data_IF_447953038951
#
_entry.id   IF_447953038951
#
_cell.length_a   1.000
_cell.length_b   1.000
_cell.length_c   1.000
_cell.angle_alpha   90.00
_cell.angle_beta   90.00
_cell.angle_gamma   90.00
#
_symmetry.space_group_name_H-M   'P 1'
#
loop_
_entity.id
_entity.type
_entity.pdbx_description
1 polymer ?
#
# COMPACT_ATOMS: atom_id res chain seq x y z
N UNK A 1 3.76 -16.24 -15.29
CA UNK A 1 4.89 -15.82 -13.89
C UNK A 1 4.92 -13.93 -14.32
N UNK A 2 4.69 -13.34 -13.27
CA UNK A 2 5.19 -11.99 -13.48
C UNK A 2 6.85 -11.58 -13.17
N UNK A 3 7.36 -11.26 -14.35
CA UNK A 3 9.10 -10.76 -13.85
C UNK A 3 9.17 -9.53 -13.34
N UNK A 4 10.18 -10.03 -12.05
CA UNK A 4 10.70 -9.06 -10.75
C UNK A 4 11.55 -8.23 -11.24
N UNK A 5 12.52 -6.91 -11.54
CA UNK A 5 13.20 -6.23 -11.01
C UNK A 5 13.22 -4.99 -10.32
N UNK A 6 14.13 -4.80 -9.30
CA UNK A 6 14.39 -3.69 -8.61
C UNK A 6 15.54 -2.85 -9.39
N UNK A 7 15.69 -1.96 -9.03
CA UNK A 7 16.60 -0.65 -9.54
C UNK A 7 17.03 0.36 -8.83
N UNK A 8 17.88 0.92 -8.77
CA UNK A 8 18.65 2.13 -7.44
C UNK A 8 18.22 2.99 -8.39
N UNK A 9 17.95 3.87 -7.30
CA UNK A 9 17.85 5.32 -7.66
C UNK A 9 18.86 5.90 -7.31
N UNK A 10 19.56 6.55 -7.33
CA UNK A 10 20.24 7.81 -7.03
C UNK A 10 20.62 8.87 -7.29
N UNK A 11 20.00 10.11 -6.28
CA UNK A 11 20.15 11.21 -6.12
C UNK A 11 20.86 12.17 -7.14
N UNK A 12 20.73 12.99 -7.93
CA UNK A 12 21.86 14.06 -8.83
C UNK A 12 21.60 15.35 -8.94
N UNK A 13 21.99 16.55 -9.77
CA UNK A 13 21.69 17.69 -9.58
C UNK A 13 20.33 17.87 -10.24
N UNK A 14 20.40 16.79 -11.33
CA UNK A 14 18.89 16.90 -12.55
C UNK A 14 17.93 16.20 -12.46
N UNK A 15 18.19 15.37 -11.30
CA UNK A 15 16.68 14.46 -10.53
C UNK A 15 17.24 13.46 -10.51
N UNK A 16 17.04 11.84 -11.00
CA UNK A 16 17.44 10.84 -10.36
C UNK A 16 18.18 9.94 -11.51
N UNK A 17 18.95 9.19 -11.07
CA UNK A 17 19.40 8.31 -12.27
C UNK A 17 19.04 6.73 -11.62
N UNK A 18 18.74 6.20 -12.63
CA UNK A 18 18.23 4.79 -12.26
C UNK A 18 18.74 3.81 -13.01
N UNK A 19 19.81 3.06 -12.37
CA UNK A 19 20.62 2.06 -12.84
C UNK A 19 19.79 0.45 -12.80
N UNK A 20 19.71 -0.05 -13.74
CA UNK A 20 18.69 -1.35 -13.93
C UNK A 20 19.88 -2.15 -13.46
N UNK A 21 21.29 -2.44 -14.15
CA UNK A 21 21.51 -3.54 -13.89
C UNK A 21 23.03 -2.69 -13.96
N UNK A 22 24.28 -3.66 -13.97
CA UNK A 22 25.47 -2.99 -13.95
C UNK A 22 25.95 -1.89 -15.33
N UNK A 23 25.34 -2.47 -16.38
CA UNK A 23 25.60 -1.72 -17.70
C UNK A 23 24.13 -1.03 -18.21
N UNK A 24 23.19 -0.96 -17.96
CA UNK A 24 21.87 -0.21 -17.90
C UNK A 24 21.46 0.68 -16.97
N UNK A 25 21.73 2.02 -17.43
CA UNK A 25 21.07 3.33 -16.62
C UNK A 25 20.52 4.24 -17.54
N UNK A 26 19.27 4.61 -16.87
CA UNK A 26 18.27 5.73 -17.45
C UNK A 26 17.96 6.72 -16.39
N UNK A 27 17.78 8.07 -16.78
CA UNK A 27 17.52 9.01 -15.23
C UNK A 27 15.72 9.31 -15.46
N UNK A 28 15.71 9.78 -14.50
CA UNK A 28 14.43 10.62 -14.51
C UNK A 28 14.14 12.08 -13.65
N UNK A 29 13.75 13.10 -13.95
CA UNK A 29 13.73 13.65 -12.81
C UNK A 29 12.91 13.74 -11.11
N UNK A 30 11.95 12.62 -11.18
CA UNK A 30 11.42 12.52 -10.55
C UNK A 30 10.94 11.43 -10.09
N UNK A 31 11.21 10.47 -9.02
CA UNK A 31 11.03 9.09 -8.39
C UNK A 31 9.67 8.65 -9.32
N UNK A 32 8.43 9.59 -9.23
CA UNK A 32 6.88 9.13 -9.97
C UNK A 32 6.80 8.37 -11.25
N UNK A 33 8.14 9.71 -12.27
CA UNK A 33 8.63 8.91 -13.28
C UNK A 33 9.15 7.69 -13.81
N UNK A 34 9.70 7.72 -12.38
CA UNK A 34 11.01 6.45 -12.86
C UNK A 34 10.23 5.19 -13.40
N UNK A 35 9.93 4.58 -13.13
CA UNK A 35 8.87 3.87 -14.13
C UNK A 35 8.75 3.49 -15.38
N UNK A 36 8.22 4.77 -15.91
CA UNK A 36 8.07 4.68 -17.39
C UNK A 36 9.23 4.79 -17.92
N UNK A 37 10.28 5.60 -17.39
CA UNK A 37 11.57 5.67 -17.97
C UNK A 37 12.31 4.87 -18.05
N UNK A 38 12.07 3.81 -17.37
CA UNK A 38 13.03 3.08 -17.48
C UNK A 38 11.84 1.37 -18.36
N UNK A 39 10.54 1.57 -18.30
CA UNK A 39 10.28 0.90 -19.36
C UNK A 39 10.74 1.19 -20.57
N UNK A 40 10.47 2.67 -20.90
CA UNK A 40 11.16 3.29 -22.26
C UNK A 40 12.03 2.98 -22.12
N UNK A 41 13.18 2.86 -21.76
CA UNK A 41 14.81 2.57 -21.97
C UNK A 41 14.59 0.78 -22.10
N UNK A 42 13.91 -0.20 -21.24
CA UNK A 42 13.84 -1.45 -21.82
C UNK A 42 13.38 -1.82 -23.33
N UNK A 43 12.22 -0.78 -23.71
CA UNK A 43 11.82 -0.81 -24.63
C UNK A 43 12.73 -0.60 -26.31
N UNK A 44 13.57 0.09 -25.94
CA UNK A 44 14.67 1.18 -26.71
C UNK A 44 15.62 -0.40 -26.68
N UNK A 45 16.13 -0.72 -25.20
CA UNK A 45 17.24 -2.01 -25.73
C UNK A 45 16.85 -3.27 -26.29
N UNK A 46 15.42 -4.00 -26.09
CA UNK A 46 15.03 -4.96 -26.60
C UNK A 46 13.52 -4.78 -26.52
N UNK A 47 13.28 -4.41 -28.39
CA UNK A 47 11.86 -4.23 -28.45
C UNK A 47 10.82 -5.15 -28.91
N UNK A 48 11.92 -6.55 -29.10
CA UNK A 48 11.03 -7.64 -29.19
C UNK A 48 10.33 -8.65 -27.44
N UNK A 49 10.94 -7.77 -26.78
CA UNK A 49 10.32 -8.03 -25.05
C UNK A 49 9.36 -7.19 -24.57
N UNK A 50 7.86 -7.96 -24.36
CA UNK A 50 7.27 -7.37 -23.31
C UNK A 50 7.30 -7.04 -21.98
N UNK A 51 7.47 -5.79 -21.78
CA UNK A 51 7.61 -5.92 -20.56
C UNK A 51 6.85 -5.32 -19.99
N UNK A 52 5.22 -5.55 -19.73
CA UNK A 52 4.27 -4.81 -19.58
C UNK A 52 3.84 -5.59 -18.02
N UNK A 53 4.09 -6.79 -17.94
CA UNK A 53 3.73 -7.75 -16.72
C UNK A 53 4.99 -7.85 -15.89
N UNK A 54 5.79 -6.99 -16.22
CA UNK A 54 6.86 -6.50 -15.53
C UNK A 54 6.77 -5.59 -14.28
N UNK A 55 7.07 -6.47 -12.64
CA UNK A 55 6.72 -5.61 -11.63
C UNK A 55 7.73 -4.55 -11.19
N UNK A 56 8.42 -3.66 -11.65
CA UNK A 56 9.33 -2.38 -11.88
C UNK A 56 9.48 -1.95 -10.12
N UNK A 57 10.49 -2.15 -9.02
CA UNK A 57 10.23 -1.81 -7.66
C UNK A 57 11.86 -0.78 -7.76
N UNK A 58 11.44 0.30 -7.90
CA UNK A 58 12.55 1.45 -8.05
C UNK A 58 12.93 1.92 -6.20
N UNK A 59 14.17 1.54 -5.86
CA UNK A 59 14.68 2.01 -4.48
C UNK A 59 16.10 2.90 -4.27
N UNK A 60 15.09 4.00 -3.77
CA UNK A 60 15.61 5.09 -3.72
C UNK A 60 16.87 4.97 -2.51
N UNK A 61 18.34 5.21 -2.90
CA UNK A 61 19.34 4.82 -2.10
C UNK A 61 19.62 6.63 -1.53
N UNK A 62 18.51 6.16 -0.60
CA UNK A 62 18.53 7.14 0.95
C UNK A 62 17.99 6.58 2.19
N UNK A 63 19.30 7.26 2.96
CA UNK A 63 18.75 6.71 4.67
C UNK A 63 17.69 6.41 4.82
N UNK A 64 16.74 7.50 4.62
CA UNK A 64 15.34 7.26 5.64
C UNK A 64 14.03 6.35 4.37
N UNK A 65 14.83 5.76 3.60
CA UNK A 65 14.23 4.79 2.12
C UNK A 65 13.73 3.84 3.87
N UNK A 66 14.16 2.67 4.10
CA UNK A 66 13.46 1.65 4.98
C UNK A 66 12.71 2.34 6.16
N UNK A 67 13.12 3.26 6.75
CA UNK A 67 12.03 3.74 7.87
C UNK A 67 10.47 4.29 6.95
N UNK A 68 10.49 5.10 5.83
CA UNK A 68 9.14 5.66 4.92
C UNK A 68 8.46 3.93 4.60
N UNK A 69 9.32 2.61 4.30
CA UNK A 69 8.65 1.84 3.33
C UNK A 69 8.00 1.26 5.16
N UNK A 70 9.01 0.93 5.89
CA UNK A 70 8.19 0.44 7.67
C UNK A 70 7.24 1.29 8.08
N UNK A 71 7.06 2.25 7.25
CA UNK A 71 5.63 3.34 8.16
C UNK A 71 4.69 3.09 7.31
N UNK A 72 4.85 2.72 5.78
CA UNK A 72 3.83 2.60 5.24
C UNK A 72 2.98 1.55 5.26
N UNK A 73 4.40 -0.11 5.65
CA UNK A 73 3.79 -1.12 6.17
C UNK A 73 2.60 -0.67 6.92
N UNK A 74 3.49 -0.21 8.08
CA UNK A 74 2.08 0.15 9.30
C UNK A 74 1.31 0.77 9.18
N UNK A 75 0.99 1.59 8.50
CA UNK A 75 -0.61 1.95 7.96
C UNK A 75 -1.09 1.23 6.92
N UNK A 76 -0.78 0.07 6.47
CA UNK A 76 -1.50 -0.85 5.96
C UNK A 76 -1.69 -1.72 6.87
N UNK A 77 -1.07 -2.18 7.44
CA UNK A 77 -1.71 -3.17 8.62
C UNK A 77 -2.42 -2.38 9.50
N UNK A 78 -2.81 -1.38 9.75
CA UNK A 78 -3.61 -0.23 10.92
C UNK A 78 -4.76 -0.11 9.92
N UNK A 79 -4.49 -0.17 8.98
CA UNK A 79 -5.95 -0.05 7.99
C UNK A 79 -6.59 -1.28 8.10
N UNK A 80 -6.08 -2.40 7.71
CA UNK A 80 -6.37 -4.14 7.87
C UNK A 80 -7.18 -4.01 9.26
N UNK A 81 -6.57 -3.90 10.17
CA UNK A 81 -6.65 -4.00 11.63
C UNK A 81 -8.37 -3.45 11.79
N UNK A 82 -7.92 -2.27 11.29
CA UNK A 82 -9.17 -1.25 11.67
C UNK A 82 -10.61 -2.08 10.95
N UNK A 83 -10.10 -2.35 9.15
CA UNK A 83 -11.10 -2.68 8.81
C UNK A 83 -12.03 -4.51 9.52
N UNK A 84 -11.23 -5.10 10.18
CA UNK A 84 -11.14 -6.16 10.84
C UNK A 84 -12.13 -6.05 11.95
N UNK A 85 -11.93 -5.18 12.72
CA UNK A 85 -12.48 -4.51 13.91
C UNK A 85 -13.80 -3.65 13.71
N UNK A 86 -13.95 -3.50 12.42
CA UNK A 86 -15.53 -2.64 12.19
C UNK A 86 -16.18 -4.13 11.47
N UNK A 87 -15.53 -4.85 10.89
CA UNK A 87 -16.36 -6.28 10.72
C UNK A 87 -16.49 -7.39 12.07
N UNK A 88 -15.78 -7.00 12.94
CA UNK A 88 -15.87 -7.72 14.25
C UNK A 88 -17.34 -6.98 14.85
N UNK A 89 -17.10 -5.83 15.13
CA UNK A 89 -18.00 -4.89 15.79
C UNK A 89 -19.21 -4.79 15.04
N UNK A 90 -19.52 -5.01 13.74
CA UNK A 90 -20.73 -5.13 13.36
C UNK A 90 -21.83 -6.62 13.43
N UNK A 91 -20.66 -7.37 13.40
CA UNK A 91 -20.89 -9.22 14.00
C UNK A 91 -21.63 -9.07 15.39
N UNK A 92 -21.07 -8.55 16.42
CA UNK A 92 -21.15 -8.78 17.88
C UNK A 92 -22.31 -7.69 17.83
N UNK A 93 -22.49 -6.77 17.63
CA UNK A 93 -24.01 -5.99 17.71
C UNK A 93 -25.20 -7.09 16.64
N UNK A 94 -25.12 -7.16 15.68
CA UNK A 94 -26.26 -8.41 14.93
C UNK A 94 -26.43 -9.27 16.14
N UNK A 95 -25.15 -10.04 16.93
CA UNK A 95 -25.56 -11.04 17.83
C UNK A 95 -25.81 -10.70 19.02
N UNK A 96 -25.58 -9.68 19.58
CA UNK A 96 -26.41 -9.03 20.54
C UNK A 96 -28.32 -9.01 20.66
N UNK A 97 -27.78 -8.21 19.46
CA UNK A 97 -29.40 -7.55 18.91
C UNK A 97 -30.36 -8.88 18.71
N UNK A 98 -30.02 -10.23 18.30
CA UNK A 98 -30.27 -11.31 18.04
C UNK A 98 -31.04 -12.03 19.19
N UNK A 99 -30.17 -11.89 20.52
CA UNK A 99 -30.37 -12.56 21.86
C UNK A 99 -31.18 -11.44 22.38
N UNK A 100 -31.81 -10.03 21.71
CA UNK A 100 -32.62 -9.62 22.56
C UNK A 100 -32.07 -8.14 23.22
N UNK A 101 -30.73 -7.74 23.13
CA UNK A 101 -30.12 -6.82 23.80
C UNK A 101 -30.79 -5.74 23.94
N UNK A 102 -31.27 -4.77 24.13
CA UNK A 102 -31.65 -3.23 24.07
C UNK A 102 -30.12 -2.41 23.12
N UNK A 103 -30.01 -1.48 22.36
CA UNK A 103 -29.08 -0.81 21.72
C UNK A 103 -28.54 -0.31 22.79
N UNK A 104 -29.14 0.37 24.15
CA UNK A 104 -28.44 0.67 25.48
C UNK A 104 -27.72 -0.57 25.62
N UNK A 105 -28.25 -1.60 25.94
CA UNK A 105 -27.20 -2.54 26.49
C UNK A 105 -26.32 -3.17 26.19
N UNK A 106 -26.07 -3.21 24.17
CA UNK A 106 -25.50 -3.34 23.13
C UNK A 106 -24.03 -2.36 23.49
N UNK A 107 -24.38 -1.12 23.68
CA UNK A 107 -23.35 0.02 23.56
C UNK A 107 -22.56 -0.20 25.29
N UNK A 108 -23.17 -0.84 26.00
CA UNK A 108 -22.55 -0.68 27.32
C UNK A 108 -21.36 -2.12 27.25
N UNK A 109 -22.11 -3.15 26.35
CA UNK A 109 -20.81 -4.70 26.44
C UNK A 109 -20.08 -4.22 25.13
N UNK A 110 -20.39 -3.48 24.24
CA UNK A 110 -19.49 -2.67 23.32
C UNK A 110 -18.15 -1.69 23.82
N UNK A 111 -18.75 -1.25 24.91
CA UNK A 111 -17.38 -0.22 25.80
C UNK A 111 -17.48 1.46 24.43
N UNK A 112 -18.72 1.15 23.71
CA UNK A 112 -19.19 2.20 22.43
C UNK A 112 -20.29 3.19 23.11
N UNK A 113 -20.66 4.29 22.46
CA UNK A 113 -21.64 5.33 22.52
C UNK A 113 -23.05 4.37 21.76
N UNK A 114 -24.32 4.35 22.26
CA UNK A 114 -25.56 4.16 21.73
C UNK A 114 -25.89 4.60 20.24
N UNK A 115 -24.97 5.34 20.17
CA UNK A 115 -25.42 6.03 18.66
C UNK A 115 -24.27 5.46 17.49
N UNK A 116 -23.04 5.14 18.09
CA UNK A 116 -21.80 3.97 17.37
C UNK A 116 -22.97 3.15 17.09
N UNK A 117 -23.55 2.03 17.79
CA UNK A 117 -24.19 0.64 18.10
C UNK A 117 -25.01 1.06 16.59
N UNK A 118 -25.99 2.25 16.82
CA UNK A 118 -27.33 2.62 16.17
C UNK A 118 -26.36 2.61 14.69
N UNK A 119 -25.13 3.19 14.30
CA UNK A 119 -24.33 3.07 12.81
C UNK A 119 -24.16 1.58 12.87
N UNK A 120 -23.63 1.00 13.68
CA UNK A 120 -22.93 -0.33 13.49
C UNK A 120 -24.25 -1.25 13.10
N UNK A 121 -25.25 -1.17 13.58
CA UNK A 121 -26.25 -1.92 12.96
C UNK A 121 -27.65 -1.75 12.00
N UNK A 122 -27.01 -0.31 11.45
CA UNK A 122 -27.29 0.52 9.89
C UNK A 122 -26.24 -0.15 8.68
N UNK A 123 -25.19 -0.12 9.04
CA UNK A 123 -24.10 0.12 7.96
C UNK A 123 -23.44 -1.56 7.87
#
# INVERSE_FOLDING_TARGET
MSKTMTVKAIRWRGGWELHIDDHHCTQSKTLDQAERQIRDYLYLDDPDTNYDDWTITVIPQIDSYAEAVDARRRTTEAAAAQKEAAAASRAAVRHLRAEGLTMAECATVLGVTRGRVAQLAHG
#
